data_IF_142194001814
#
_entry.id   IF_142194001814
#
_cell.length_a   1.000
_cell.length_b   1.000
_cell.length_c   1.000
_cell.angle_alpha   90.00
_cell.angle_beta   90.00
_cell.angle_gamma   90.00
#
_symmetry.space_group_name_H-M   'P 1'
#
loop_
_entity.id
_entity.type
_entity.pdbx_description
1 polymer ?
#
# COMPACT_ATOMS: atom_id res chain seq x y z
N UNK A 1 -8.91 -11.27 -16.45
CA UNK A 1 -8.08 -10.32 -16.31
C UNK A 1 -8.56 -9.88 -14.67
N UNK A 2 -7.61 -9.57 -14.40
CA UNK A 2 -7.90 -9.06 -13.20
C UNK A 2 -7.66 -7.50 -12.48
N UNK A 3 -9.02 -7.23 -12.11
CA UNK A 3 -9.08 -5.61 -11.36
C UNK A 3 -8.54 -5.52 -10.31
N UNK A 4 -8.30 -4.44 -10.79
CA UNK A 4 -7.83 -3.78 -8.98
C UNK A 4 -8.80 -3.83 -7.88
N UNK A 5 -8.72 -4.62 -7.07
CA UNK A 5 -9.21 -4.91 -5.49
C UNK A 5 -10.21 -3.66 -4.69
N UNK A 6 -10.97 -3.78 -4.09
CA UNK A 6 -11.60 -2.39 -3.61
C UNK A 6 -10.98 -2.83 -2.40
N UNK A 7 -9.95 -2.08 -1.34
CA UNK A 7 -9.66 -2.10 -0.36
C UNK A 7 -9.55 -0.93 0.20
N UNK A 8 -9.75 -1.20 1.78
CA UNK A 8 -9.29 0.45 2.78
C UNK A 8 -7.84 0.63 2.80
N UNK A 9 -7.48 1.78 3.34
CA UNK A 9 -6.39 1.74 3.86
C UNK A 9 -5.55 1.05 5.16
N UNK A 10 -6.30 0.64 5.70
CA UNK A 10 -5.74 -0.25 6.34
C UNK A 10 -5.37 -1.60 6.06
N UNK A 11 -6.04 -2.63 5.32
CA UNK A 11 -6.07 -3.23 4.20
C UNK A 11 -4.98 -3.34 3.45
N UNK A 12 -4.65 -2.14 3.02
CA UNK A 12 -3.42 -1.81 1.96
C UNK A 12 -1.86 -2.17 2.82
N UNK A 13 -2.30 -1.15 4.08
CA UNK A 13 -1.17 -1.28 5.22
C UNK A 13 -0.31 -2.41 5.62
N UNK A 14 -1.50 -3.65 6.04
CA UNK A 14 -1.90 -5.16 6.27
C UNK A 14 -0.72 -5.46 4.93
N UNK A 15 -1.13 -5.48 4.02
CA UNK A 15 -0.95 -6.37 2.71
C UNK A 15 0.77 -5.58 2.63
N UNK A 16 0.90 -4.28 2.59
CA UNK A 16 2.15 -3.68 2.67
C UNK A 16 3.08 -4.30 3.62
N UNK A 17 2.66 -4.61 4.38
CA UNK A 17 3.31 -4.84 5.53
C UNK A 17 3.91 -6.70 5.37
N UNK A 18 3.04 -7.47 5.02
CA UNK A 18 3.72 -8.35 4.48
C UNK A 18 4.16 -8.67 3.38
N UNK A 19 4.59 -7.70 2.91
CA UNK A 19 5.70 -7.38 1.74
C UNK A 19 6.73 -6.77 1.81
N UNK A 20 7.17 -6.54 3.32
CA UNK A 20 8.41 -5.82 3.92
C UNK A 20 8.18 -4.51 4.41
N UNK A 21 7.49 -3.99 3.92
CA UNK A 21 7.26 -2.45 4.48
C UNK A 21 6.83 -2.41 6.16
N UNK A 22 7.38 -1.47 6.51
CA UNK A 22 6.64 -0.75 8.34
C UNK A 22 6.45 0.92 7.97
N UNK A 23 5.16 0.78 9.39
CA UNK A 23 5.02 1.88 9.42
C UNK A 23 5.83 2.99 9.88
N UNK A 24 6.15 3.82 9.52
CA UNK A 24 7.16 4.74 9.44
C UNK A 24 6.15 5.34 10.54
N UNK A 25 5.73 6.66 10.07
CA UNK A 25 4.43 7.20 10.87
C UNK A 25 3.58 7.87 10.18
N UNK A 26 2.23 8.80 10.96
CA UNK A 26 1.16 8.75 10.51
C UNK A 26 0.80 10.15 11.01
N UNK A 27 0.20 10.96 9.79
CA UNK A 27 -0.32 12.35 9.68
C UNK A 27 -1.92 12.37 9.52
N UNK A 28 -2.69 12.53 10.15
CA UNK A 28 -4.02 13.05 10.28
C UNK A 28 -4.24 11.47 9.51
N UNK A 29 -5.14 11.29 8.17
CA UNK A 29 -4.95 10.44 7.46
C UNK A 29 -4.41 9.94 6.97
N UNK A 30 -3.08 10.38 6.68
CA UNK A 30 -1.81 9.49 5.97
C UNK A 30 -0.76 8.77 6.50
N UNK A 31 -0.78 7.86 5.88
CA UNK A 31 0.09 6.80 6.72
C UNK A 31 1.38 6.31 6.04
N UNK A 32 2.63 7.09 6.40
CA UNK A 32 3.54 6.73 5.54
C UNK A 32 4.34 5.55 5.91
N UNK A 33 4.56 4.44 5.20
CA UNK A 33 4.96 3.04 5.14
C UNK A 33 6.49 3.38 4.71
N UNK A 34 7.52 2.38 5.02
CA UNK A 34 9.13 2.48 4.54
C UNK A 34 9.13 0.79 4.54
N UNK A 35 10.21 0.60 3.40
CA UNK A 35 10.68 -0.94 3.43
C UNK A 35 11.31 -0.88 4.38
N UNK A 36 11.49 -2.36 4.99
CA UNK A 36 12.51 -2.71 5.89
C UNK A 36 13.82 -2.48 5.52
N UNK A 37 14.29 -3.18 4.08
CA UNK A 37 15.13 -3.09 3.80
C UNK A 37 15.38 -2.11 2.46
N UNK A 38 17.04 -2.46 2.06
CA UNK A 38 17.13 -1.24 0.99
C UNK A 38 16.13 -1.14 -0.02
N UNK A 39 15.83 -0.67 -1.31
CA UNK A 39 16.33 0.80 -0.62
C UNK A 39 15.45 1.61 0.17
N UNK A 40 14.59 0.79 1.11
CA UNK A 40 13.86 2.15 2.11
C UNK A 40 12.86 2.72 1.12
N UNK A 41 12.23 2.14 0.59
CA UNK A 41 11.21 3.34 -0.12
C UNK A 41 10.28 3.18 0.58
N UNK A 42 9.57 4.71 0.21
CA UNK A 42 8.11 5.56 0.85
C UNK A 42 7.33 5.28 0.40
N UNK A 43 6.27 5.19 1.14
CA UNK A 43 5.13 4.95 0.27
C UNK A 43 3.72 5.58 0.80
N UNK A 44 2.90 6.63 0.96
CA UNK A 44 1.90 6.99 1.80
C UNK A 44 0.48 6.45 1.33
N UNK A 45 0.09 5.95 2.35
CA UNK A 45 -1.83 5.01 1.88
C UNK A 45 -2.41 6.18 3.24
N UNK A 46 -3.42 6.75 2.28
CA UNK A 46 -4.85 7.31 3.33
C UNK A 46 -5.68 6.10 3.59
N UNK A 47 -5.60 6.92 4.89
CA UNK A 47 -6.42 5.67 6.46
C UNK A 47 -7.89 6.07 5.67
N UNK A 48 -8.50 6.07 4.53
CA UNK A 48 -9.80 5.94 4.36
C UNK A 48 -10.31 4.38 3.95
N UNK A 49 -11.37 4.55 4.00
CA UNK A 49 -12.59 3.18 4.08
C UNK A 49 -12.08 2.76 2.94
N UNK A 50 -12.29 2.89 1.84
CA UNK A 50 -12.28 2.83 0.47
C UNK A 50 -10.71 3.10 -0.45
N UNK A 51 -9.72 2.99 -0.94
CA UNK A 51 -8.65 3.87 -1.07
C UNK A 51 -9.48 4.00 -2.91
N UNK A 52 -9.21 5.48 -3.36
CA UNK A 52 -9.84 5.34 -4.88
C UNK A 52 -8.46 4.73 -5.74
N UNK A 53 -9.00 3.78 -7.17
CA UNK A 53 -8.22 3.29 -8.01
C UNK A 53 -7.19 3.75 -8.82
N UNK A 54 -7.05 5.40 -8.28
CA UNK A 54 -5.88 5.91 -9.05
C UNK A 54 -4.73 6.00 -7.91
N UNK A 55 -5.19 6.51 -6.56
CA UNK A 55 -4.26 5.83 -5.32
C UNK A 55 -3.84 5.11 -5.18
N UNK A 56 -4.57 4.06 -5.41
CA UNK A 56 -4.10 2.45 -5.74
C UNK A 56 -2.85 2.31 -6.77
N UNK A 57 -3.30 2.96 -8.01
CA UNK A 57 -2.12 2.37 -8.99
C UNK A 57 -1.21 3.19 -8.68
N UNK A 58 -1.14 4.52 -7.72
CA UNK A 58 0.05 5.09 -7.75
C UNK A 58 0.82 4.38 -6.42
N UNK A 59 0.04 3.32 -5.86
CA UNK A 59 1.15 2.98 -4.42
C UNK A 59 1.71 1.67 -4.99
N UNK A 60 1.08 1.32 -6.04
CA UNK A 60 1.63 -0.17 -6.50
C UNK A 60 2.70 0.45 -7.25
N UNK A 61 2.64 1.36 -8.16
CA UNK A 61 3.55 1.67 -9.32
C UNK A 61 4.93 2.16 -7.92
N UNK A 62 4.93 2.68 -6.95
CA UNK A 62 5.27 3.26 -6.37
C UNK A 62 6.64 1.87 -5.63
N UNK A 63 5.44 0.79 -5.13
CA UNK A 63 5.81 -0.33 -4.24
C UNK A 63 6.29 -1.21 -5.65
N UNK A 64 6.07 -1.08 -6.76
CA UNK A 64 6.72 -2.15 -7.93
C UNK A 64 6.02 -3.29 -7.77
N UNK A 65 4.90 -3.74 -7.01
CA UNK A 65 4.16 -4.44 -6.95
C UNK A 65 3.24 -4.68 -7.84
N UNK A 66 2.54 -5.97 -8.68
CA UNK A 66 1.38 -6.17 -9.49
C UNK A 66 0.10 -6.44 -9.22
N UNK A 67 -0.94 -6.42 -9.46
CA UNK A 67 -2.20 -6.28 -9.29
C UNK A 67 -2.38 -7.63 -8.43
N UNK A 68 -1.65 -8.54 -8.50
CA UNK A 68 -1.66 -9.66 -8.81
C UNK A 68 -0.88 -9.84 -7.31
N UNK A 69 0.54 -10.17 -6.93
CA UNK A 69 0.84 -10.08 -5.94
C UNK A 69 0.17 -9.22 -4.89
N UNK A 70 -0.29 -7.82 -5.28
CA UNK A 70 -0.86 -7.15 -4.10
C UNK A 70 -2.09 -8.19 -3.50
N UNK A 71 -2.51 -8.91 -4.56
CA UNK A 71 -4.04 -9.31 -4.35
C UNK A 71 -3.54 -10.70 -3.41
N UNK A 72 -2.31 -10.79 -3.71
CA UNK A 72 -2.16 -12.13 -2.74
C UNK A 72 -1.68 -12.20 -1.14
N UNK A 73 -1.26 -10.79 -1.54
CA UNK A 73 -0.86 -10.15 0.06
C UNK A 73 -2.45 -9.89 1.25
N UNK A 74 -3.23 -9.61 0.31
CA UNK A 74 -4.92 -9.60 1.47
C UNK A 74 -5.66 -10.46 2.12
#
# INVERSE_FOLDING_TARGET
MTGLPRVSGRETVAALTRAGYERDRQRGSHIVMRQAVAPHRRVTIPDHREISRGTLRAILRQTGLTVEEFRALL
#
